data_IF_282316470955
#
_entry.id   IF_282316470955
#
_cell.length_a   1.000
_cell.length_b   1.000
_cell.length_c   1.000
_cell.angle_alpha   90.00
_cell.angle_beta   90.00
_cell.angle_gamma   90.00
#
_symmetry.space_group_name_H-M   'P 1'
#
loop_
_entity.id
_entity.type
_entity.pdbx_description
1 polymer ?
#
# COMPACT_ATOMS: atom_id res chain seq x y z
N UNK A 1 10.74 32.14 -3.39
CA UNK A 1 11.43 30.57 -3.48
C UNK A 1 11.03 30.08 -4.39
N UNK A 2 12.12 29.88 -5.33
CA UNK A 2 12.67 28.88 -6.66
C UNK A 2 12.14 27.73 -5.71
N UNK A 3 11.35 26.58 -6.48
CA UNK A 3 11.18 25.31 -6.34
C UNK A 3 12.89 24.80 -7.84
N UNK A 4 14.29 24.18 -6.83
CA UNK A 4 14.61 23.71 -6.59
C UNK A 4 14.44 22.54 -8.53
N UNK A 5 15.85 22.64 -9.23
CA UNK A 5 14.86 21.96 -10.85
C UNK A 5 14.76 20.09 -10.93
N UNK A 6 15.58 19.60 -9.40
CA UNK A 6 15.50 18.33 -8.98
C UNK A 6 13.98 18.54 -8.63
N UNK A 7 13.30 18.90 -7.87
CA UNK A 7 12.17 19.07 -7.27
C UNK A 7 11.09 18.87 -8.66
N UNK A 8 11.32 19.42 -9.57
CA UNK A 8 10.63 19.38 -10.60
C UNK A 8 10.74 18.32 -11.26
N UNK A 9 11.62 17.91 -11.80
CA UNK A 9 12.02 16.14 -12.47
C UNK A 9 11.49 15.68 -11.69
N UNK A 10 11.41 15.20 -10.18
CA UNK A 10 10.27 14.50 -9.25
C UNK A 10 9.30 14.44 -9.56
N UNK A 11 8.76 15.65 -9.35
CA UNK A 11 7.14 15.72 -9.45
C UNK A 11 6.76 15.77 -11.23
N UNK A 12 7.90 15.65 -12.10
CA UNK A 12 6.88 15.24 -13.10
C UNK A 12 7.04 14.17 -13.68
N UNK A 13 7.65 13.34 -12.81
CA UNK A 13 8.42 11.34 -13.01
C UNK A 13 6.67 11.32 -12.26
N UNK A 14 6.39 11.94 -10.89
CA UNK A 14 5.24 11.26 -10.32
C UNK A 14 3.79 11.64 -10.87
N UNK A 15 3.98 13.05 -11.81
CA UNK A 15 2.57 12.90 -12.70
C UNK A 15 2.42 12.25 -13.61
N UNK A 16 3.59 11.51 -14.48
CA UNK A 16 3.63 10.39 -15.51
C UNK A 16 3.35 9.34 -14.96
N UNK A 17 3.54 8.90 -13.62
CA UNK A 17 3.68 7.51 -13.68
C UNK A 17 2.08 7.56 -13.00
N UNK A 18 1.37 8.12 -12.04
CA UNK A 18 0.11 8.64 -11.71
C UNK A 18 -0.77 8.51 -12.58
N UNK A 19 -0.63 9.38 -13.96
CA UNK A 19 -1.17 9.35 -15.10
C UNK A 19 -1.51 7.63 -15.90
N UNK A 20 -0.02 7.38 -16.28
CA UNK A 20 0.16 5.65 -16.60
C UNK A 20 -0.54 4.85 -15.70
N UNK A 21 -0.32 4.65 -14.60
CA UNK A 21 -1.28 3.67 -13.33
C UNK A 21 -3.34 4.05 -13.33
N UNK A 22 -3.24 5.49 -13.37
CA UNK A 22 -4.58 5.89 -13.75
C UNK A 22 -5.21 4.94 -14.96
N UNK A 23 -4.94 4.75 -16.02
CA UNK A 23 -5.02 4.58 -17.20
C UNK A 23 -4.91 3.03 -17.03
N UNK A 24 -4.24 2.02 -16.66
CA UNK A 24 -4.04 1.14 -16.19
C UNK A 24 -5.57 0.28 -15.57
N UNK A 25 -5.98 1.41 -14.32
CA UNK A 25 -7.13 0.92 -13.33
C UNK A 25 -8.20 1.25 -14.11
N UNK A 26 -8.31 2.36 -15.10
CA UNK A 26 -9.38 2.66 -15.84
C UNK A 26 -9.51 1.61 -16.81
N UNK A 27 -8.96 1.19 -17.38
CA UNK A 27 -8.48 0.26 -18.51
C UNK A 27 -9.08 -1.28 -18.33
N UNK A 28 -8.94 -1.34 -16.59
CA UNK A 28 -8.74 -3.20 -16.15
C UNK A 28 -8.11 -3.58 -16.27
N UNK A 29 -6.81 -3.40 -16.90
CA UNK A 29 -5.60 -3.77 -16.61
C UNK A 29 -4.64 -3.51 -15.34
N UNK A 30 -5.44 -3.28 -14.50
CA UNK A 30 -4.91 -3.07 -13.06
C UNK A 30 -5.10 -4.22 -12.10
N UNK A 31 -3.95 -5.07 -11.32
CA UNK A 31 -4.31 -6.10 -10.48
C UNK A 31 -5.65 -5.82 -9.71
N UNK A 32 -6.71 -6.53 -9.61
CA UNK A 32 -7.72 -6.08 -8.64
C UNK A 32 -7.49 -7.67 -7.91
N UNK A 33 -7.46 -7.59 -6.45
CA UNK A 33 -7.49 -8.73 -5.62
C UNK A 33 -7.83 -7.76 -4.43
N UNK A 34 -9.14 -8.37 -3.64
CA UNK A 34 -9.53 -8.51 -2.51
C UNK A 34 -8.38 -9.03 -1.32
N UNK A 35 -7.48 -9.52 -1.63
CA UNK A 35 -6.65 -10.18 -1.00
C UNK A 35 -5.06 -10.22 -1.08
N UNK A 36 -4.40 -10.08 -0.20
CA UNK A 36 -2.44 -9.97 -0.82
C UNK A 36 -2.19 -11.32 -1.30
N UNK A 37 -1.61 -10.88 -2.56
CA UNK A 37 -0.30 -12.15 -3.07
C UNK A 37 -0.33 -13.17 -2.27
N UNK A 38 -0.22 -14.44 -2.88
CA UNK A 38 0.38 -15.56 -2.16
C UNK A 38 1.25 -15.68 -1.34
N UNK A 39 2.12 -15.13 -1.74
CA UNK A 39 4.11 -15.24 -1.61
C UNK A 39 3.80 -14.25 0.26
N UNK A 40 3.05 -13.03 0.18
CA UNK A 40 2.59 -12.39 1.17
C UNK A 40 1.33 -13.03 2.19
N UNK A 41 0.63 -13.85 1.62
CA UNK A 41 -0.28 -14.47 2.22
C UNK A 41 0.46 -15.73 3.54
N UNK A 42 1.33 -16.32 2.63
CA UNK A 42 1.72 -17.55 3.19
C UNK A 42 2.77 -16.99 4.39
N UNK A 43 3.41 -15.35 5.01
CA UNK A 43 4.06 -15.13 5.95
C UNK A 43 2.86 -14.57 6.98
N UNK A 44 1.84 -15.08 6.96
CA UNK A 44 0.93 -14.42 8.09
C UNK A 44 1.64 -14.60 9.53
N UNK A 45 1.88 -16.15 10.00
CA UNK A 45 2.47 -16.73 10.60
C UNK A 45 3.31 -15.79 11.09
N UNK A 46 4.70 -14.91 10.82
CA UNK A 46 5.54 -14.08 11.05
C UNK A 46 4.20 -12.97 11.30
N UNK A 47 3.40 -12.42 10.62
CA UNK A 47 2.72 -10.99 11.21
C UNK A 47 2.11 -11.42 12.43
N UNK A 48 1.48 -12.70 12.68
CA UNK A 48 0.79 -12.74 14.00
C UNK A 48 1.54 -13.08 15.51
N UNK A 49 2.98 -13.34 14.60
CA UNK A 49 4.30 -13.23 15.98
C UNK A 49 4.29 -11.84 16.44
N UNK A 50 4.42 -10.85 15.57
CA UNK A 50 4.81 -9.63 15.58
C UNK A 50 3.19 -9.00 16.13
N UNK A 51 2.21 -9.44 15.57
CA UNK A 51 0.92 -8.41 16.32
C UNK A 51 0.90 -9.07 18.30
N UNK A 52 1.36 -10.38 18.43
CA UNK A 52 1.54 -10.57 19.56
C UNK A 52 2.37 -10.14 20.02
N UNK A 53 3.56 -9.88 19.95
CA UNK A 53 4.65 -9.00 20.87
C UNK A 53 4.03 -7.53 21.06
N UNK A 54 3.27 -6.97 19.98
CA UNK A 54 2.43 -5.58 19.94
C UNK A 54 1.61 -5.27 21.29
N UNK A 55 1.10 -6.74 21.22
CA UNK A 55 0.06 -7.03 22.01
C UNK A 55 -0.17 -6.94 23.88
N UNK A 56 1.13 -8.06 23.67
CA UNK A 56 1.92 -7.80 24.94
C UNK A 56 2.50 -6.32 25.25
N UNK A 57 2.50 -5.62 24.63
CA UNK A 57 2.66 -4.31 24.92
C UNK A 57 1.79 -3.22 24.97
N UNK A 58 0.57 -3.41 24.63
CA UNK A 58 -0.63 -3.12 25.38
C UNK A 58 -0.70 -2.16 23.44
N UNK A 59 -0.10 -2.41 22.27
CA UNK A 59 0.27 -1.86 21.43
C UNK A 59 -0.48 -2.49 20.13
N UNK A 60 -1.56 -1.63 19.29
CA UNK A 60 -2.46 -2.01 18.52
C UNK A 60 -1.20 -2.06 17.15
N UNK A 61 -0.82 -3.39 16.17
CA UNK A 61 -0.17 -3.43 15.21
C UNK A 61 -0.69 -2.32 14.08
N UNK A 62 0.19 -1.64 13.44
CA UNK A 62 0.02 -0.45 12.54
C UNK A 62 0.74 -0.95 11.01
N UNK A 63 0.28 -1.25 10.04
CA UNK A 63 0.84 -0.91 8.55
C UNK A 63 1.07 -0.38 7.47
N UNK A 64 1.93 0.09 6.85
CA UNK A 64 2.12 1.09 5.43
C UNK A 64 1.86 0.20 4.14
N UNK A 65 1.21 0.25 3.62
CA UNK A 65 1.09 -0.76 2.52
C UNK A 65 1.55 0.39 1.17
N UNK A 66 2.82 0.21 0.39
CA UNK A 66 3.17 1.57 -0.79
C UNK A 66 2.79 0.41 -1.57
N UNK A 67 2.29 1.43 -2.62
CA UNK A 67 1.68 0.68 -3.54
C UNK A 67 0.96 -0.38 -3.71
N UNK A 68 -0.19 0.20 -2.83
CA UNK A 68 -1.48 -0.62 -2.14
C UNK A 68 -2.80 -1.39 -3.61
N UNK A 69 -2.09 -0.43 -4.52
CA UNK A 69 -3.39 -0.50 -5.38
C UNK A 69 -4.74 -0.72 -5.13
N UNK A 70 -5.62 -1.40 -5.82
CA UNK A 70 -6.93 -2.16 -5.40
C UNK A 70 -7.13 -2.22 -3.75
N UNK A 71 -5.97 -2.31 -2.34
CA UNK A 71 -6.07 -2.15 -1.20
C UNK A 71 -6.44 -3.32 -0.44
N UNK A 72 -6.25 -4.88 -1.39
CA UNK A 72 -6.65 -5.98 -0.96
C UNK A 72 -5.78 -6.47 0.40
N UNK A 73 -4.50 -6.19 0.30
CA UNK A 73 -3.44 -6.07 1.60
C UNK A 73 -3.93 -5.45 2.62
N UNK A 74 -3.78 -4.11 2.38
CA UNK A 74 -4.28 -3.39 3.02
C UNK A 74 -5.93 -3.44 4.21
N UNK A 75 -6.96 -3.65 3.37
CA UNK A 75 -7.75 -4.67 3.55
C UNK A 75 -7.86 -5.94 4.24
N UNK A 76 -7.11 -6.87 4.47
CA UNK A 76 -7.02 -8.24 4.86
C UNK A 76 -6.29 -7.48 6.15
N UNK A 77 -4.52 -6.76 6.10
CA UNK A 77 -4.49 -6.24 7.48
C UNK A 77 -5.74 -5.86 8.15
N UNK A 78 -6.45 -4.76 8.19
CA UNK A 78 -7.21 -4.48 8.84
C UNK A 78 -8.55 -5.21 9.39
N UNK A 79 -8.65 -6.60 8.73
CA UNK A 79 -9.49 -7.22 8.91
C UNK A 79 -9.05 -8.12 9.81
N UNK A 80 -7.55 -8.12 10.31
CA UNK A 80 -6.77 -8.77 11.33
C UNK A 80 -6.51 -8.04 12.97
N UNK A 81 -7.14 -6.90 12.53
CA UNK A 81 -6.85 -6.15 13.47
C UNK A 81 -5.87 -5.37 13.74
N UNK A 82 -4.97 -5.41 12.32
CA UNK A 82 -4.07 -3.96 12.45
C UNK A 82 -4.75 -2.67 12.00
N UNK A 83 -4.28 -1.48 12.26
CA UNK A 83 -4.38 -0.53 12.03
C UNK A 83 -3.36 -0.03 10.47
N UNK A 84 -4.20 -0.02 9.66
CA UNK A 84 -3.12 -0.20 7.97
C UNK A 84 -3.87 1.14 7.41
N UNK A 85 -2.38 1.56 6.58
CA UNK A 85 -2.53 2.88 5.98
C UNK A 85 -2.13 2.21 4.97
N UNK A 86 -3.32 2.70 3.65
CA UNK A 86 -2.70 2.20 2.06
C UNK A 86 -2.26 3.33 1.07
N UNK A 87 -0.78 3.81 0.52
CA UNK A 87 -0.89 4.84 -0.22
C UNK A 87 -0.67 4.33 -1.79
N UNK A 88 -0.75 4.82 -2.95
CA UNK A 88 -0.91 4.39 -4.13
C UNK A 88 -0.51 5.83 -4.94
N UNK A 89 0.12 5.82 -5.82
CA UNK A 89 0.27 7.10 -6.80
C UNK A 89 -0.71 6.92 -7.68
N UNK A 90 -1.88 5.97 -7.94
CA UNK A 90 -2.89 6.01 -8.51
C UNK A 90 -3.81 6.65 -7.97
N UNK A 91 -4.66 7.48 -8.32
CA UNK A 91 -5.98 8.11 -8.00
C UNK A 91 -7.87 8.11 -8.27
N UNK A 92 -7.20 6.91 -9.37
CA UNK A 92 -8.37 6.40 -10.39
C UNK A 92 -9.13 5.30 -9.77
#
# INVERSE_FOLDING_TARGET
MLIPSEDIDQTRMAIDDRTRWNQRYRSGDAPRGDRPNRWFAAQHAALDRVAATLAGQQRAPAALDVACGAGGTVLWLAQRGWHATGVDVSDA
#
